data_IF_361606351156
#
_entry.id   IF_361606351156
#
_cell.length_a   1.000
_cell.length_b   1.000
_cell.length_c   1.000
_cell.angle_alpha   90.00
_cell.angle_beta   90.00
_cell.angle_gamma   90.00
#
_symmetry.space_group_name_H-M   'P 1'
#
loop_
_entity.id
_entity.type
_entity.pdbx_description
1 polymer ?
#
# COMPACT_ATOMS: atom_id res chain seq x y z
N UNK A 1 -5.35 -26.95 -1.54
CA UNK A 1 -6.52 -26.38 -2.35
C UNK A 1 -6.89 -25.05 -2.65
N UNK A 2 -6.95 -24.43 -3.39
CA UNK A 2 -7.38 -23.05 -4.08
C UNK A 2 -8.91 -22.73 -4.41
N UNK A 3 -9.55 -21.80 -3.66
CA UNK A 3 -10.80 -21.31 -4.12
C UNK A 3 -10.30 -19.87 -5.05
N UNK A 4 -10.48 -19.47 -6.50
CA UNK A 4 -10.88 -18.38 -6.99
C UNK A 4 -11.99 -17.62 -7.23
N UNK A 5 -12.35 -16.59 -6.64
CA UNK A 5 -13.56 -15.91 -7.03
C UNK A 5 -13.08 -14.94 -8.23
N UNK A 6 -14.26 -15.24 -8.98
CA UNK A 6 -14.19 -14.40 -10.30
C UNK A 6 -15.28 -13.22 -10.19
N UNK A 7 -15.12 -12.08 -10.03
CA UNK A 7 -16.01 -10.75 -9.45
C UNK A 7 -16.27 -10.33 -10.96
N UNK A 8 -17.34 -9.67 -10.92
CA UNK A 8 -17.00 -8.85 -12.33
C UNK A 8 -17.97 -9.98 -13.56
N UNK A 9 -18.42 -9.04 -14.64
CA UNK A 9 -18.44 -10.20 -15.72
C UNK A 9 -17.80 -10.00 -16.73
N UNK A 10 -17.54 -11.36 -17.73
CA UNK A 10 -16.89 -11.61 -18.29
C UNK A 10 -17.02 -10.65 -19.75
N UNK A 11 -18.03 -9.85 -19.92
CA UNK A 11 -18.21 -8.96 -20.96
C UNK A 11 -17.01 -7.56 -20.59
N UNK A 12 -16.79 -7.62 -19.08
CA UNK A 12 -16.31 -6.40 -18.97
C UNK A 12 -14.81 -6.38 -18.93
N UNK A 13 -14.23 -7.95 -19.43
CA UNK A 13 -12.40 -7.65 -19.03
C UNK A 13 -12.01 -7.29 -20.36
N UNK A 14 -10.41 -7.57 -20.35
CA UNK A 14 -9.92 -6.75 -20.99
C UNK A 14 -9.60 -8.45 -22.05
N UNK A 15 -9.06 -8.59 -23.16
CA UNK A 15 -8.66 -9.67 -24.09
C UNK A 15 -7.97 -10.68 -23.64
N UNK A 16 -6.96 -9.97 -22.54
CA UNK A 16 -5.90 -11.06 -21.79
C UNK A 16 -6.53 -11.16 -20.20
N UNK A 17 -7.14 -10.53 -19.67
CA UNK A 17 -7.90 -10.96 -18.36
C UNK A 17 -8.99 -12.41 -19.22
N UNK A 18 -9.44 -12.39 -19.87
CA UNK A 18 -10.60 -13.31 -20.75
C UNK A 18 -9.77 -14.47 -21.12
N UNK A 19 -8.47 -14.46 -21.97
CA UNK A 19 -7.41 -15.91 -22.19
C UNK A 19 -7.28 -16.10 -20.79
N UNK A 20 -6.97 -15.61 -20.06
CA UNK A 20 -6.26 -15.65 -18.44
C UNK A 20 -7.61 -16.87 -17.70
N UNK A 21 -9.09 -16.29 -17.62
CA UNK A 21 -9.81 -17.06 -17.51
C UNK A 21 -10.28 -18.19 -18.11
N UNK A 22 -10.05 -18.35 -19.43
CA UNK A 22 -10.03 -19.61 -20.04
C UNK A 22 -9.67 -20.06 -19.48
N UNK A 23 -7.75 -20.02 -19.86
CA UNK A 23 -7.20 -20.74 -18.99
C UNK A 23 -7.41 -21.15 -17.91
N UNK A 24 -7.55 -20.62 -17.02
CA UNK A 24 -7.93 -21.33 -15.66
C UNK A 24 -9.04 -22.28 -15.56
N UNK A 25 -10.33 -21.98 -16.35
CA UNK A 25 -11.59 -22.71 -16.74
C UNK A 25 -11.00 -24.04 -17.00
N UNK A 26 -9.76 -24.29 -18.13
CA UNK A 26 -9.33 -25.69 -18.46
C UNK A 26 -9.24 -25.83 -17.26
N UNK A 27 -8.05 -25.61 -16.52
CA UNK A 27 -7.10 -26.13 -15.34
C UNK A 27 -8.18 -26.27 -13.93
N UNK A 28 -9.67 -25.56 -13.79
CA UNK A 28 -9.88 -26.10 -12.99
C UNK A 28 -10.49 -27.24 -12.31
N UNK A 29 -10.52 -27.91 -11.51
CA UNK A 29 -11.13 -29.05 -11.16
C UNK A 29 -11.80 -28.91 -9.65
N UNK A 30 -12.63 -29.86 -9.21
CA UNK A 30 -13.29 -29.64 -8.22
C UNK A 30 -11.82 -30.44 -6.45
N UNK A 31 -11.10 -30.68 -7.30
CA UNK A 31 -9.93 -31.57 -5.98
C UNK A 31 -9.22 -30.45 -5.61
N UNK A 32 -8.55 -30.06 -6.37
CA UNK A 32 -7.06 -28.81 -6.33
C UNK A 32 -7.37 -27.07 -6.83
N UNK A 33 -8.10 -26.79 -7.52
CA UNK A 33 -8.87 -25.23 -8.07
C UNK A 33 -10.13 -25.36 -8.86
N UNK A 34 -10.73 -24.76 -7.42
CA UNK A 34 -12.46 -24.30 -7.72
C UNK A 34 -12.63 -23.37 -7.84
N UNK A 35 -12.96 -23.28 -9.43
CA UNK A 35 -13.71 -21.42 -9.62
C UNK A 35 -14.92 -20.97 -9.43
N UNK A 36 -15.09 -19.64 -8.83
CA UNK A 36 -16.93 -19.56 -8.24
C UNK A 36 -16.73 -18.40 -8.90
N UNK A 37 -18.28 -17.81 -8.88
CA UNK A 37 -18.68 -16.78 -9.05
C UNK A 37 -19.05 -16.14 -7.87
N UNK A 38 -18.86 -14.48 -7.85
CA UNK A 38 -19.22 -13.65 -6.34
C UNK A 38 -20.52 -14.25 -5.57
N UNK A 39 -20.34 -14.53 -4.51
CA UNK A 39 -21.94 -14.34 -3.91
C UNK A 39 -22.70 -13.79 -4.08
N UNK A 40 -23.84 -14.47 -4.17
CA UNK A 40 -25.53 -13.71 -4.92
C UNK A 40 -26.38 -14.19 -3.66
N UNK A 41 -26.06 -15.12 -3.21
CA UNK A 41 -27.32 -15.78 -1.98
C UNK A 41 -26.71 -15.67 -0.33
N UNK A 42 -27.21 -15.81 0.53
CA UNK A 42 -27.28 -16.03 2.01
C UNK A 42 -26.31 -17.58 1.74
N UNK A 43 -26.53 -18.18 1.16
CA UNK A 43 -25.84 -19.43 1.06
C UNK A 43 -24.50 -19.62 0.74
N UNK A 44 -23.97 -18.65 -0.68
CA UNK A 44 -22.95 -18.52 -1.26
C UNK A 44 -22.20 -17.67 -0.43
N UNK A 45 -22.43 -16.35 0.54
CA UNK A 45 -22.02 -16.04 1.60
C UNK A 45 -21.39 -16.33 3.03
N UNK A 46 -22.40 -17.20 3.40
CA UNK A 46 -21.72 -18.43 4.21
C UNK A 46 -20.84 -19.60 3.84
N UNK A 47 -20.54 -19.92 2.34
CA UNK A 47 -19.75 -20.60 1.90
C UNK A 47 -18.81 -19.93 1.62
N UNK A 48 -18.81 -18.95 1.87
CA UNK A 48 -17.13 -17.93 1.35
C UNK A 48 -16.48 -17.72 2.68
N UNK A 49 -17.26 -17.20 3.87
CA UNK A 49 -17.06 -16.86 5.12
C UNK A 49 -16.23 -18.43 5.95
N UNK A 50 -17.13 -19.52 5.78
CA UNK A 50 -16.68 -21.36 5.72
C UNK A 50 -15.01 -21.06 5.29
N UNK A 51 -15.02 -20.60 3.72
CA UNK A 51 -14.08 -21.22 3.13
C UNK A 51 -12.66 -20.14 3.60
N UNK A 52 -12.92 -18.39 3.92
CA UNK A 52 -12.19 -17.71 4.95
C UNK A 52 -11.23 -18.32 6.05
N UNK A 53 -12.22 -18.98 7.04
CA UNK A 53 -11.95 -19.29 8.11
C UNK A 53 -11.06 -20.99 7.93
N UNK A 54 -11.29 -21.64 6.46
CA UNK A 54 -10.39 -22.75 6.55
C UNK A 54 -9.21 -22.36 5.41
N UNK A 55 -8.90 -21.41 5.06
CA UNK A 55 -7.90 -20.86 4.27
C UNK A 55 -6.43 -19.93 5.04
N UNK A 56 -5.05 -20.18 4.86
CA UNK A 56 -4.22 -19.64 5.51
C UNK A 56 -3.90 -18.37 4.63
N UNK A 57 -4.01 -18.21 3.52
CA UNK A 57 -3.72 -17.09 2.55
C UNK A 57 -4.98 -16.56 2.04
N UNK A 58 -4.93 -15.40 1.64
CA UNK A 58 -6.16 -14.80 1.03
C UNK A 58 -4.81 -13.85 -0.27
N UNK A 59 -5.26 -13.80 -1.46
CA UNK A 59 -5.09 -13.13 -2.45
C UNK A 59 -6.20 -11.70 -2.88
N UNK A 60 -5.43 -10.86 -2.53
CA UNK A 60 -6.30 -9.82 -3.12
C UNK A 60 -5.57 -9.50 -4.96
N UNK A 61 -6.65 -9.09 -5.50
CA UNK A 61 -6.45 -9.44 -6.84
C UNK A 61 -7.37 -8.80 -7.63
N UNK A 62 -8.64 -8.07 -6.24
CA UNK A 62 -9.88 -7.51 -7.06
C UNK A 62 -10.09 -5.85 -8.20
N UNK A 63 -8.75 -4.83 -6.86
CA UNK A 63 -8.98 -3.83 -7.91
C UNK A 63 -7.64 -3.76 -7.59
N UNK A 64 -6.84 -3.16 -8.87
CA UNK A 64 -5.34 -2.38 -8.74
C UNK A 64 -5.18 -0.91 -9.23
N UNK A 65 -4.50 0.14 -9.67
CA UNK A 65 -4.02 1.36 -10.13
C UNK A 65 -5.19 2.46 -9.87
N UNK A 66 -6.58 1.74 -10.58
CA UNK A 66 -7.29 2.08 -11.56
C UNK A 66 -8.92 2.71 -10.39
N UNK A 67 -8.31 2.78 -9.20
CA UNK A 67 -9.44 3.06 -7.91
C UNK A 67 -9.66 3.89 -7.73
N UNK A 68 -10.84 4.45 -7.89
CA UNK A 68 -11.21 6.12 -7.18
C UNK A 68 -12.60 6.19 -5.99
N UNK A 69 -12.58 6.70 -5.78
CA UNK A 69 -14.16 6.73 -5.39
C UNK A 69 -14.31 5.47 -3.61
N UNK A 70 -15.20 5.35 -3.73
CA UNK A 70 -15.89 4.07 -2.79
C UNK A 70 -15.82 3.08 -3.55
N UNK A 71 -15.89 1.63 -2.50
CA UNK A 71 -16.57 0.13 -2.92
C UNK A 71 -17.58 0.19 -2.86
N UNK A 72 -18.25 -0.26 -4.49
CA UNK A 72 -19.81 -1.10 -4.63
C UNK A 72 -19.89 -2.74 -3.82
N UNK A 73 -21.00 -2.84 -3.88
CA UNK A 73 -21.55 -4.11 -3.80
C UNK A 73 -21.34 -4.41 -5.06
N UNK A 74 -20.97 -6.34 -4.63
CA UNK A 74 -20.91 -6.75 -3.90
C UNK A 74 -19.61 -6.67 -3.18
N UNK A 75 -18.86 -6.11 -3.90
CA UNK A 75 -17.25 -6.01 -3.40
C UNK A 75 -16.82 -5.18 -1.83
N UNK A 76 -17.97 -4.40 -1.75
CA UNK A 76 -17.69 -3.51 -0.38
C UNK A 76 -17.65 -4.90 1.01
N UNK A 77 -19.03 -5.67 0.77
CA UNK A 77 -19.50 -6.82 1.36
C UNK A 77 -17.95 -7.76 1.47
N UNK A 78 -17.74 -8.04 0.43
CA UNK A 78 -16.15 -8.99 0.35
C UNK A 78 -14.88 -8.77 1.23
N UNK A 79 -15.05 -7.62 0.87
CA UNK A 79 -13.47 -6.59 1.16
C UNK A 79 -13.83 -6.59 2.92
N UNK A 80 -14.95 -7.04 3.82
CA UNK A 80 -15.67 -6.86 5.27
C UNK A 80 -15.42 -8.12 5.69
N UNK A 81 -15.79 -8.95 4.86
CA UNK A 81 -15.20 -10.50 5.22
C UNK A 81 -14.34 -10.82 5.04
N UNK A 82 -13.32 -10.43 4.35
CA UNK A 82 -11.78 -10.74 4.37
C UNK A 82 -11.05 -10.05 5.69
N UNK A 83 -11.29 -8.47 5.45
CA UNK A 83 -10.88 -7.88 6.84
C UNK A 83 -11.54 -8.76 8.54
N UNK A 84 -12.63 -8.74 8.09
CA UNK A 84 -12.94 -10.05 9.75
C UNK A 84 -12.24 -10.78 9.66
N UNK A 85 -12.36 -12.02 8.73
CA UNK A 85 -11.01 -13.03 8.78
C UNK A 85 -9.73 -13.01 9.16
N UNK A 86 -9.37 -11.80 8.65
CA UNK A 86 -7.79 -11.51 9.32
C UNK A 86 -7.58 -10.86 10.28
N UNK A 87 -8.92 -9.77 11.12
CA UNK A 87 -8.39 -9.43 12.32
C UNK A 87 -8.85 -10.55 13.36
N UNK A 88 -9.62 -11.19 13.27
CA UNK A 88 -9.39 -12.99 13.86
C UNK A 88 -8.17 -13.85 13.79
N UNK A 89 -7.73 -13.24 12.70
CA UNK A 89 -6.03 -14.25 12.85
C UNK A 89 -6.18 -15.11 12.13
N UNK A 90 -6.81 -15.66 11.47
CA UNK A 90 -7.47 -16.65 10.37
C UNK A 90 -7.08 -17.16 9.07
N UNK A 91 -6.88 -15.63 8.37
CA UNK A 91 -5.89 -15.73 7.18
C UNK A 91 -4.85 -14.87 7.20
N UNK A 92 -3.65 -14.94 6.55
CA UNK A 92 -2.76 -14.03 5.79
C UNK A 92 -3.69 -13.31 4.62
N UNK A 93 -3.60 -11.85 4.65
CA UNK A 93 -3.85 -11.56 3.21
C UNK A 93 -2.37 -10.58 2.25
N UNK A 94 -2.57 -11.09 1.63
CA UNK A 94 -1.30 -10.46 0.21
C UNK A 94 -2.34 -9.09 -0.82
N UNK A 95 -1.53 -8.71 -0.82
CA UNK A 95 -2.71 -7.64 -2.23
C UNK A 95 -1.35 -8.11 -3.70
N UNK A 96 -2.32 -7.67 -4.25
CA UNK A 96 -1.06 -7.96 -5.48
C UNK A 96 -1.48 -6.25 -6.62
N UNK A 97 -0.38 -5.57 -6.55
CA UNK A 97 -0.43 -4.72 -7.00
C UNK A 97 -0.93 -3.08 -6.01
N UNK A 98 -2.02 -3.27 -5.21
CA UNK A 98 -2.44 -2.59 -4.13
C UNK A 98 -3.32 -3.07 -3.43
N UNK A 99 -3.26 -2.77 -2.32
CA UNK A 99 -4.52 -3.64 -1.53
C UNK A 99 -6.14 -2.41 -2.02
N UNK A 100 -7.29 -3.31 -1.68
CA UNK A 100 -8.83 -3.54 -2.95
C UNK A 100 -9.07 -2.01 -1.90
N UNK A 101 -9.65 -0.86 -2.66
CA UNK A 101 -10.38 -0.06 -1.66
C UNK A 101 -9.38 1.10 -1.33
N UNK A 102 -7.37 0.85 -2.05
CA UNK A 102 -6.60 2.22 -1.91
C UNK A 102 -6.58 3.09 -3.29
N UNK A 103 -6.44 4.44 -3.39
CA UNK A 103 -6.06 5.31 -4.38
C UNK A 103 -4.58 4.97 -4.90
N UNK A 104 -3.92 4.71 -6.07
CA UNK A 104 -2.23 4.42 -5.83
C UNK A 104 -1.80 5.44 -5.86
N UNK A 105 -2.65 6.90 -6.68
CA UNK A 105 -1.62 8.18 -6.17
C UNK A 105 -1.87 9.01 -5.31
N UNK A 106 -2.68 8.70 -4.30
CA UNK A 106 -3.24 10.05 -3.16
C UNK A 106 -2.94 9.12 -1.86
N UNK A 107 -3.03 8.05 -2.03
CA UNK A 107 -3.17 7.15 -0.50
C UNK A 107 -4.79 7.15 0.12
N UNK A 108 -5.70 8.17 -0.87
CA UNK A 108 -7.19 8.22 -0.57
C UNK A 108 -7.54 6.45 -0.17
N UNK A 109 -8.99 6.40 0.82
CA UNK A 109 -9.25 4.50 0.90
C UNK A 109 -10.66 4.81 0.48
N UNK A 110 -11.31 3.73 0.08
CA UNK A 110 -12.41 3.81 0.06
C UNK A 110 -13.34 4.18 1.63
N UNK A 111 -14.59 5.29 1.20
CA UNK A 111 -15.08 5.73 2.22
C UNK A 111 -14.42 7.09 3.31
N UNK A 112 -13.53 7.15 2.44
CA UNK A 112 -12.55 8.86 3.12
C UNK A 112 -11.95 8.19 4.55
N UNK A 113 -12.66 6.64 5.65
CA UNK A 113 -11.85 6.19 6.57
C UNK A 113 -11.80 4.90 6.33
N UNK A 114 -10.64 4.37 7.77
CA UNK A 114 -10.17 3.13 7.88
C UNK A 114 -10.99 2.59 8.62
N UNK A 115 -11.96 2.48 8.31
CA UNK A 115 -13.01 1.42 9.19
C UNK A 115 -13.67 0.48 8.72
N UNK A 116 -14.87 -0.82 9.24
CA UNK A 116 -15.48 -1.90 8.68
C UNK A 116 -15.73 -1.95 7.28
N UNK A 117 -16.46 -1.01 6.60
CA UNK A 117 -16.34 -0.56 5.30
C UNK A 117 -15.49 -0.22 4.64
N UNK A 118 -14.86 0.65 4.64
CA UNK A 118 -13.23 0.62 4.32
C UNK A 118 -12.51 -0.45 2.93
N UNK A 119 -11.11 0.30 3.10
CA UNK A 119 -10.99 -0.46 2.18
C UNK A 119 -10.07 -2.09 2.66
N UNK A 120 -9.45 -2.69 2.27
CA UNK A 120 -9.10 -3.83 2.20
C UNK A 120 -7.59 -3.77 3.20
N UNK A 121 -7.26 -4.46 4.11
CA UNK A 121 -6.00 -4.77 5.00
C UNK A 121 -5.08 -5.65 5.02
N UNK A 122 -4.11 -5.42 3.87
CA UNK A 122 -3.08 -6.64 3.86
C UNK A 122 -1.87 -6.43 4.72
N UNK A 123 -1.67 -7.95 5.05
CA UNK A 123 -0.51 -8.34 5.36
C UNK A 123 0.46 -7.67 4.81
N UNK A 124 0.68 -8.02 3.54
CA UNK A 124 1.89 -7.66 2.50
C UNK A 124 1.41 -7.13 1.04
N UNK A 125 1.93 -6.41 0.74
CA UNK A 125 1.75 -5.65 -0.70
C UNK A 125 2.39 -6.18 -1.20
N UNK A 126 2.60 -6.86 -2.79
CA UNK A 126 3.49 -7.12 -3.54
C UNK A 126 3.14 -6.22 -5.11
N UNK A 127 3.97 -4.66 -5.20
CA UNK A 127 3.37 -3.50 -6.19
C UNK A 127 4.41 -3.97 -7.15
N UNK A 128 3.94 -3.73 -8.26
CA UNK A 128 4.23 -3.97 -9.97
C UNK A 128 5.17 -2.68 -10.41
N UNK A 129 6.42 -2.91 -11.18
CA UNK A 129 7.43 -1.80 -11.33
C UNK A 129 7.92 -0.96 -10.46
N UNK A 130 7.03 0.10 -10.09
CA UNK A 130 7.88 1.29 -9.04
C UNK A 130 6.58 1.05 -7.72
N UNK A 131 7.44 1.72 -6.77
CA UNK A 131 6.63 2.41 -5.22
C UNK A 131 5.51 3.21 -5.52
N UNK A 132 3.97 2.51 -5.66
CA UNK A 132 2.95 3.63 -5.49
C UNK A 132 3.00 4.68 -4.60
N UNK A 133 2.64 5.96 -5.04
CA UNK A 133 2.59 6.99 -3.80
C UNK A 133 1.62 6.36 -3.01
N UNK A 134 0.37 5.90 -3.43
CA UNK A 134 -0.52 5.64 -2.29
C UNK A 134 -0.22 4.69 -1.39
N UNK A 135 0.83 3.65 -1.23
CA UNK A 135 0.91 2.75 -0.70
C UNK A 135 2.32 3.37 0.61
N UNK A 136 2.60 4.78 0.47
CA UNK A 136 3.50 4.90 0.92
C UNK A 136 2.57 6.44 2.16
N UNK A 137 1.33 6.92 1.43
CA UNK A 137 0.86 7.89 2.13
C UNK A 137 -0.42 7.71 3.07
N UNK A 138 -0.67 8.23 3.75
CA UNK A 138 -1.54 7.92 4.90
C UNK A 138 -3.49 8.66 4.19
N UNK A 139 -4.35 7.85 4.25
CA UNK A 139 -4.07 6.69 4.82
C UNK A 139 -3.90 5.07 4.65
N UNK A 140 -3.70 5.23 2.97
CA UNK A 140 -3.66 4.23 2.39
C UNK A 140 -2.21 3.58 2.96
N UNK A 141 -1.13 3.81 3.61
CA UNK A 141 -0.23 3.57 4.13
C UNK A 141 -0.20 2.22 5.34
N UNK A 142 -1.60 2.63 6.09
CA UNK A 142 -2.02 2.27 7.34
C UNK A 142 -2.58 0.65 6.48
N UNK A 143 -3.18 0.59 4.79
CA UNK A 143 -4.03 -0.78 4.38
C UNK A 143 -2.71 -1.32 3.65
N UNK A 144 -1.43 -1.17 3.92
CA UNK A 144 -0.51 -1.77 2.47
C UNK A 144 0.40 -2.94 3.52
N UNK A 145 0.28 -2.93 5.02
CA UNK A 145 1.03 -3.77 5.11
C UNK A 145 2.93 -3.77 5.19
N UNK A 146 3.54 -5.19 5.21
CA UNK A 146 4.48 -5.21 4.28
C UNK A 146 5.04 -4.63 2.85
N UNK A 147 5.51 -3.78 2.38
CA UNK A 147 5.38 -3.44 0.85
C UNK A 147 6.78 -4.46 0.23
N UNK A 148 6.74 -5.19 -0.85
CA UNK A 148 7.66 -5.37 -1.83
C UNK A 148 7.28 -4.71 -3.12
N UNK A 149 8.22 -4.35 -3.59
CA UNK A 149 8.23 -3.63 -5.15
C UNK A 149 8.71 -4.94 -6.13
N UNK A 150 8.10 -6.11 -6.92
CA UNK A 150 8.66 -6.34 -8.09
C UNK A 150 8.94 -5.58 -8.97
N UNK A 151 9.80 -6.03 -9.93
CA UNK A 151 10.06 -5.06 -11.51
C UNK A 151 9.57 -5.11 -12.50
N UNK A 152 8.90 -6.34 -12.23
CA UNK A 152 8.06 -7.21 -13.55
C UNK A 152 8.79 -7.69 -14.69
N UNK A 153 10.18 -7.16 -14.93
CA UNK A 153 11.11 -6.97 -15.78
C UNK A 153 11.48 -5.52 -16.40
N UNK A 154 10.97 -4.66 -16.02
CA UNK A 154 10.83 -3.05 -16.28
C UNK A 154 12.39 -3.03 -15.67
N UNK A 155 13.53 -2.29 -16.79
CA UNK A 155 14.64 -1.87 -16.83
C UNK A 155 14.10 -0.10 -15.96
N UNK A 156 15.24 -0.47 -14.40
CA UNK A 156 15.26 0.88 -13.82
C UNK A 156 15.42 2.12 -14.46
N UNK A 157 16.63 2.19 -15.08
CA UNK A 157 16.74 3.72 -15.98
C UNK A 157 15.25 4.26 -17.00
N UNK A 158 14.28 3.10 -17.30
CA UNK A 158 13.64 3.78 -18.38
C UNK A 158 12.57 4.18 -16.89
N UNK A 159 12.27 3.46 -15.85
CA UNK A 159 10.93 3.80 -14.46
C UNK A 159 11.94 5.52 -14.02
N UNK A 160 13.15 5.95 -14.10
CA UNK A 160 13.38 6.78 -14.13
C UNK A 160 12.83 8.04 -15.08
N UNK A 161 12.74 7.39 -16.34
CA UNK A 161 12.10 8.27 -17.59
C UNK A 161 10.70 8.88 -17.85
N UNK A 162 9.99 8.24 -17.26
CA UNK A 162 8.03 8.15 -16.70
C UNK A 162 7.63 9.25 -16.69
N UNK A 163 8.11 10.03 -15.79
CA UNK A 163 7.92 10.88 -14.90
C UNK A 163 8.27 12.64 -15.29
N UNK A 164 8.14 13.30 -15.61
CA UNK A 164 8.48 14.78 -15.16
C UNK A 164 8.86 15.46 -14.02
N UNK A 165 8.43 14.72 -13.31
CA UNK A 165 8.13 14.98 -11.49
C UNK A 165 8.16 14.19 -10.88
N UNK A 166 9.41 13.18 -10.73
CA UNK A 166 9.31 11.84 -10.29
C UNK A 166 9.66 12.14 -8.44
N UNK A 167 8.42 11.66 -7.89
CA UNK A 167 8.44 11.83 -6.13
C UNK A 167 9.58 10.79 -5.70
N UNK A 168 10.18 10.57 -4.62
CA UNK A 168 11.55 9.93 -4.56
C UNK A 168 10.84 9.77 -2.83
N UNK A 169 11.09 8.59 -2.16
CA UNK A 169 11.24 8.04 -1.08
C UNK A 169 12.75 7.68 -0.43
N UNK A 170 12.67 8.98 0.89
CA UNK A 170 14.07 8.84 0.93
C UNK A 170 14.67 7.86 1.99
N UNK A 171 15.35 6.81 1.23
CA UNK A 171 16.36 6.19 1.93
C UNK A 171 17.39 6.04 2.59
N UNK A 172 17.24 5.51 3.88
CA UNK A 172 18.83 5.07 5.25
C UNK A 172 20.00 5.68 4.00
N UNK A 173 20.19 5.06 3.29
CA UNK A 173 21.46 5.70 2.18
C UNK A 173 21.69 6.82 1.88
N UNK A 174 20.00 7.15 1.63
CA UNK A 174 20.65 8.89 0.65
C UNK A 174 20.42 9.62 2.05
N UNK A 175 20.60 9.59 3.19
CA UNK A 175 20.72 10.12 4.45
C UNK A 175 22.36 10.14 4.93
N UNK A 176 23.15 9.04 4.64
CA UNK A 176 23.82 8.35 4.86
C UNK A 176 24.98 9.48 4.12
N UNK A 177 24.96 9.60 2.90
CA UNK A 177 25.54 10.80 1.87
C UNK A 177 25.89 11.91 2.40
N UNK A 178 24.65 12.64 3.09
CA UNK A 178 24.44 13.72 3.32
C UNK A 178 25.13 14.01 4.42
N UNK A 179 25.38 13.50 5.65
CA UNK A 179 25.38 13.17 7.09
C UNK A 179 27.24 12.59 6.91
N UNK A 180 27.75 13.39 7.01
CA UNK A 180 29.46 13.40 6.62
C UNK A 180 29.53 12.71 8.51
N UNK A 181 30.69 12.16 8.34
CA UNK A 181 31.87 12.40 9.74
C UNK A 181 32.56 13.40 10.24
N UNK A 182 32.43 14.28 10.88
CA UNK A 182 32.97 15.42 11.24
C UNK A 182 34.51 14.74 11.92
N UNK A 183 35.57 16.19 11.30
CA UNK A 183 36.96 15.84 11.56
C UNK A 183 37.01 15.87 12.89
N UNK A 184 38.20 15.63 13.14
CA UNK A 184 38.15 15.96 14.66
C UNK A 184 39.32 17.08 15.47
N UNK A 185 39.52 17.77 13.99
CA UNK A 185 40.34 19.15 14.24
C UNK A 185 38.76 20.32 14.14
N UNK A 186 37.60 20.42 13.63
CA UNK A 186 36.33 20.74 13.29
C UNK A 186 36.28 21.42 14.37
N UNK A 187 35.62 22.58 14.47
CA UNK A 187 35.14 23.72 15.15
C UNK A 187 33.86 24.35 15.06
N UNK A 188 33.27 25.16 16.02
CA UNK A 188 31.89 25.51 15.98
C UNK A 188 31.69 26.20 14.57
N UNK A 189 32.66 26.86 13.82
CA UNK A 189 32.74 27.96 12.77
C UNK A 189 32.77 26.77 11.11
N UNK A 190 33.16 26.05 11.33
CA UNK A 190 33.41 24.78 10.21
C UNK A 190 31.51 23.96 9.73
N UNK A 191 31.03 24.32 10.79
CA UNK A 191 29.62 23.68 10.99
C UNK A 191 28.31 24.61 10.74
N UNK A 192 29.13 25.69 9.92
CA UNK A 192 27.92 26.80 9.88
C UNK A 192 26.90 27.97 10.63
N UNK A 193 26.28 28.28 10.23
CA UNK A 193 25.12 29.11 11.59
C UNK A 193 24.11 29.02 10.99
N UNK A 194 23.29 28.44 12.00
CA UNK A 194 21.45 28.45 11.26
C UNK A 194 20.66 29.73 11.91
N UNK A 195 20.42 30.61 11.26
CA UNK A 195 19.45 31.48 11.70
C UNK A 195 17.77 31.45 11.49
N UNK A 196 16.94 31.38 13.08
CA UNK A 196 15.95 30.74 12.74
C UNK A 196 15.05 31.96 12.78
N UNK A 197 13.91 32.19 12.12
CA UNK A 197 13.23 33.44 12.75
C UNK A 197 11.89 32.24 12.97
N UNK A 198 11.17 32.81 13.70
CA UNK A 198 9.91 31.18 14.17
C UNK A 198 9.31 31.92 15.72
N UNK A 199 7.94 31.64 15.95
CA UNK A 199 7.95 31.82 17.00
C UNK A 199 6.87 33.23 17.06
N UNK A 200 6.22 33.36 18.44
CA UNK A 200 5.34 34.69 18.45
C UNK A 200 5.97 34.80 20.41
N UNK A 201 5.09 35.84 20.51
CA UNK A 201 5.18 36.29 22.29
C UNK A 201 4.18 35.24 23.00
N UNK A 202 3.55 34.33 22.28
CA UNK A 202 2.56 33.09 22.99
C UNK A 202 3.00 31.99 22.62
N UNK A 203 3.98 32.27 21.63
CA UNK A 203 4.47 30.67 21.38
C UNK A 203 5.90 30.65 21.28
N UNK A 204 6.60 30.57 22.00
CA UNK A 204 8.17 30.63 22.16
C UNK A 204 8.85 29.56 22.20
N UNK A 205 8.01 28.59 22.57
CA UNK A 205 8.48 26.68 22.92
C UNK A 205 8.69 26.59 21.15
N UNK A 206 8.06 26.41 20.22
CA UNK A 206 7.89 26.67 18.45
C UNK A 206 9.71 26.90 18.45
N UNK A 207 10.33 28.42 18.77
CA UNK A 207 11.62 28.62 18.56
C UNK A 207 12.86 28.04 19.16
N UNK A 208 12.61 27.54 20.71
CA UNK A 208 13.35 26.72 21.69
C UNK A 208 13.53 25.25 20.89
N UNK A 209 12.42 24.42 20.53
CA UNK A 209 12.30 23.40 20.05
C UNK A 209 13.44 23.63 18.60
N UNK A 210 13.15 24.25 17.26
CA UNK A 210 13.80 24.50 16.38
C UNK A 210 15.10 24.76 16.81
N UNK A 211 15.50 25.98 17.47
CA UNK A 211 16.98 25.93 17.99
C UNK A 211 17.44 24.44 18.65
N UNK A 212 17.19 24.10 19.44
CA UNK A 212 17.37 22.57 20.11
C UNK A 212 17.81 21.75 19.00
N UNK A 213 16.31 21.41 18.46
CA UNK A 213 16.65 20.26 16.82
C UNK A 213 17.99 21.01 16.19
N UNK A 214 18.30 22.09 15.69
CA UNK A 214 19.55 22.06 15.01
C UNK A 214 20.73 22.48 15.82
N UNK A 215 20.81 22.58 16.94
CA UNK A 215 22.06 22.14 18.00
C UNK A 215 22.55 20.49 17.57
N UNK A 216 21.24 19.73 18.01
CA UNK A 216 20.95 18.11 18.02
C UNK A 216 21.87 17.99 16.42
N UNK A 217 21.10 18.70 15.53
CA UNK A 217 21.64 18.05 13.96
C UNK A 217 22.92 18.37 13.61
N UNK A 218 23.54 19.05 14.22
CA UNK A 218 25.35 19.45 14.13
C UNK A 218 25.29 20.82 13.46
N UNK A 219 24.31 21.80 13.81
CA UNK A 219 25.04 22.94 13.85
C UNK A 219 26.27 23.61 14.18
N UNK A 220 26.97 24.53 14.04
CA UNK A 220 28.03 24.78 14.56
C UNK A 220 27.35 26.50 15.51
N UNK A 221 26.42 26.76 14.87
CA UNK A 221 26.28 27.85 15.64
C UNK A 221 24.16 28.03 15.60
N UNK A 222 23.65 28.69 16.21
CA UNK A 222 22.05 29.05 15.96
C UNK A 222 21.76 30.44 16.95
#
# INVERSE_FOLDING_TARGET
RVYVYVLGKEEDYSDEARQHLHTLQQLADEETCLLLSAPQSDADWQLLQKRLLASSVVIDAMLGTGFHGSLRQPLASIVAEVNAAAAAGAVTVIAVDMPTGVNSDTGAVSNGDVDEDGPLFADMTVTFGALKRGLVLYPGRACAGHIEVDPIGMPGPLLMQLEEDPAYLLQESDIAEIVVPRSPDSHKGTHGTIAIVTGSSQMAGAALMAAHGAVRSGAGKV
#
